data_IF_328588833047
#
_entry.id   IF_328588833047
#
_cell.length_a   1.000
_cell.length_b   1.000
_cell.length_c   1.000
_cell.angle_alpha   90.00
_cell.angle_beta   90.00
_cell.angle_gamma   90.00
#
_symmetry.space_group_name_H-M   'P 1'
#
loop_
_entity.id
_entity.type
_entity.pdbx_description
1 polymer ?
#
# COMPACT_ATOMS: atom_id res chain seq x y z
N UNK A 1 -0.78 -12.89 1.36
CA UNK A 1 -1.59 -13.73 1.01
C UNK A 1 -2.11 -13.24 -0.42
N UNK A 2 -1.84 -13.88 -1.57
CA UNK A 2 -2.80 -13.48 -2.85
C UNK A 2 -3.15 -14.28 -3.38
N UNK A 3 -4.26 -14.24 -4.17
CA UNK A 3 -5.50 -15.05 -4.75
C UNK A 3 -4.70 -16.19 -5.48
N UNK A 4 -3.12 -16.01 -5.81
CA UNK A 4 -2.84 -17.27 -6.20
C UNK A 4 -1.88 -18.26 -4.89
N UNK A 5 -1.78 -17.53 -3.77
CA UNK A 5 -2.01 -18.45 -3.00
C UNK A 5 -2.97 -19.38 -2.34
N UNK A 6 -3.66 -18.44 -2.45
CA UNK A 6 -5.45 -19.06 -2.13
C UNK A 6 -5.75 -20.85 -3.25
N UNK A 7 -5.58 -20.14 -4.84
CA UNK A 7 -5.34 -21.24 -5.48
C UNK A 7 -4.53 -22.57 -4.99
N UNK A 8 -3.15 -22.33 -5.04
CA UNK A 8 -1.85 -23.14 -4.36
C UNK A 8 -2.73 -24.02 -3.17
N UNK A 9 -2.91 -23.21 -2.38
CA UNK A 9 -3.51 -23.98 -0.69
C UNK A 9 -4.71 -24.50 -0.92
N UNK A 10 -5.39 -24.39 -1.59
CA UNK A 10 -6.79 -25.16 -2.06
C UNK A 10 -6.88 -26.33 -2.84
N UNK A 11 -5.51 -26.17 -4.20
CA UNK A 11 -5.21 -27.29 -4.69
C UNK A 11 -4.11 -28.54 -3.86
N UNK A 12 -3.58 -28.11 -3.26
CA UNK A 12 -2.84 -28.77 -2.36
C UNK A 12 -3.49 -29.46 -1.04
N UNK A 13 -4.60 -28.86 -0.50
CA UNK A 13 -5.39 -29.51 0.47
C UNK A 13 -6.38 -30.24 0.28
N UNK A 14 -7.01 -30.16 -0.72
CA UNK A 14 -8.57 -31.12 -1.16
C UNK A 14 -8.42 -31.33 -2.70
N UNK A 15 -7.18 -30.99 -3.58
CA UNK A 15 -6.89 -31.53 -5.07
C UNK A 15 -8.44 -30.64 -6.02
N UNK A 16 -8.54 -29.82 -5.50
CA UNK A 16 -9.57 -28.78 -6.10
C UNK A 16 -8.95 -27.83 -6.92
N UNK A 17 -9.19 -27.65 -8.16
CA UNK A 17 -9.05 -26.48 -8.71
C UNK A 17 -9.84 -25.23 -8.98
N UNK A 18 -9.72 -24.41 -8.63
CA UNK A 18 -10.27 -23.25 -8.29
C UNK A 18 -10.04 -22.00 -9.42
N UNK A 19 -11.02 -20.88 -9.82
CA UNK A 19 -10.70 -20.40 -10.16
C UNK A 19 -10.26 -18.90 -10.16
N UNK A 20 -9.19 -18.11 -10.69
CA UNK A 20 -8.67 -16.79 -9.81
C UNK A 20 -9.80 -15.79 -9.86
N UNK A 21 -11.05 -15.68 -10.26
CA UNK A 21 -12.04 -14.64 -10.10
C UNK A 21 -12.97 -15.38 -8.31
N UNK A 22 -12.78 -16.41 -7.74
CA UNK A 22 -13.38 -17.05 -6.69
C UNK A 22 -12.18 -17.07 -5.63
N UNK A 23 -11.09 -17.33 -6.02
CA UNK A 23 -9.79 -16.73 -5.04
C UNK A 23 -10.06 -15.26 -4.57
N UNK A 24 -9.88 -14.93 -5.67
CA UNK A 24 -9.82 -13.08 -5.45
C UNK A 24 -11.28 -13.09 -4.48
N UNK A 25 -12.45 -13.24 -5.07
CA UNK A 25 -13.99 -13.22 -3.99
C UNK A 25 -13.56 -13.77 -2.46
N UNK A 26 -12.76 -14.74 -2.31
CA UNK A 26 -12.75 -15.64 -1.32
C UNK A 26 -11.55 -14.32 -0.28
N UNK A 27 -10.65 -13.65 -1.42
CA UNK A 27 -9.47 -12.91 -0.62
C UNK A 27 -10.05 -11.75 -0.22
N UNK A 28 -11.19 -11.06 -1.45
CA UNK A 28 -11.87 -9.83 -0.62
C UNK A 28 -12.64 -9.88 0.35
N UNK A 29 -13.56 -11.36 0.98
CA UNK A 29 -14.36 -11.37 1.91
C UNK A 29 -13.62 -11.63 3.19
N UNK A 30 -12.25 -12.65 3.21
CA UNK A 30 -11.20 -12.50 4.18
C UNK A 30 -10.33 -11.57 4.70
N UNK A 31 -10.37 -10.72 3.87
CA UNK A 31 -9.35 -9.14 4.65
C UNK A 31 -10.16 -8.50 5.35
N UNK A 32 -11.54 -8.04 4.97
CA UNK A 32 -12.24 -7.65 6.31
C UNK A 32 -12.40 -8.03 7.54
N UNK A 33 -12.35 -9.64 7.69
CA UNK A 33 -12.34 -10.69 8.68
C UNK A 33 -11.24 -10.35 9.72
N UNK A 34 -9.91 -10.14 8.59
CA UNK A 34 -8.59 -10.25 9.16
C UNK A 34 -8.38 -8.99 9.68
N UNK A 35 -8.38 -8.30 9.02
CA UNK A 35 -7.68 -6.86 9.23
C UNK A 35 -8.84 -5.61 9.63
N UNK A 36 -9.68 -6.11 9.81
CA UNK A 36 -10.75 -4.97 10.38
C UNK A 36 -11.43 -4.40 8.57
N UNK A 37 -12.51 -3.51 8.50
CA UNK A 37 -12.67 -3.02 8.01
C UNK A 37 -12.10 -1.80 7.63
N UNK A 38 -12.31 -1.29 6.39
CA UNK A 38 -11.08 -0.13 5.52
C UNK A 38 -10.86 1.15 6.51
N UNK A 39 -12.43 1.47 7.31
CA UNK A 39 -11.87 2.69 8.04
C UNK A 39 -10.99 2.48 9.37
N UNK A 40 -11.28 1.58 9.78
CA UNK A 40 -10.42 0.79 11.01
C UNK A 40 -9.10 0.85 10.24
N UNK A 41 -8.71 -0.24 9.28
CA UNK A 41 -7.07 0.29 8.84
C UNK A 41 -6.49 1.47 8.78
N UNK A 42 -7.48 2.20 8.05
CA UNK A 42 -6.87 3.54 7.88
C UNK A 42 -6.78 4.60 9.01
N UNK A 43 -7.74 4.17 10.04
CA UNK A 43 -6.98 4.76 11.52
C UNK A 43 -5.99 4.72 11.99
N UNK A 44 -5.71 3.35 11.80
CA UNK A 44 -3.76 2.52 11.94
C UNK A 44 -2.84 3.74 11.30
N UNK A 45 -3.24 4.23 10.45
CA UNK A 45 -2.56 4.96 9.46
C UNK A 45 -1.05 5.78 10.04
N UNK A 46 -1.91 7.04 10.62
CA UNK A 46 -1.33 7.64 11.57
C UNK A 46 -0.12 7.07 12.44
N UNK A 47 -0.16 6.50 12.89
CA UNK A 47 0.58 5.83 14.19
C UNK A 47 1.45 4.61 12.81
N UNK A 48 0.85 3.97 11.93
CA UNK A 48 1.78 3.75 11.19
C UNK A 48 3.33 4.73 10.61
N UNK A 49 2.65 5.63 10.22
CA UNK A 49 3.43 6.63 9.71
C UNK A 49 4.27 7.07 10.78
N UNK A 50 4.68 7.13 11.72
CA UNK A 50 4.86 7.37 12.80
C UNK A 50 6.42 6.91 12.83
N UNK A 51 6.00 5.01 13.13
CA UNK A 51 6.80 4.33 13.33
C UNK A 51 7.50 4.07 12.01
N UNK A 52 7.10 4.24 11.09
CA UNK A 52 7.99 4.48 9.98
C UNK A 52 8.87 5.78 9.73
N UNK A 53 8.60 6.63 10.27
CA UNK A 53 9.43 8.08 10.23
C UNK A 53 10.88 7.50 11.22
N UNK A 54 10.22 7.25 12.10
CA UNK A 54 11.47 6.56 13.34
C UNK A 54 12.44 5.42 13.14
N UNK A 55 11.93 4.50 12.20
CA UNK A 55 12.33 3.18 11.69
C UNK A 55 13.27 4.25 10.35
N UNK A 56 13.04 4.81 9.60
CA UNK A 56 13.61 5.22 8.43
C UNK A 56 13.58 6.42 8.27
N UNK A 57 14.67 7.04 9.21
CA UNK A 57 14.94 8.99 9.38
C UNK A 57 15.16 9.39 7.82
N UNK A 58 14.62 10.61 7.55
CA UNK A 58 14.64 11.28 6.39
C UNK A 58 13.52 10.84 5.39
N UNK A 59 12.88 9.93 5.70
CA UNK A 59 11.23 9.27 4.93
C UNK A 59 10.67 10.50 4.67
N UNK A 60 10.07 11.04 3.34
CA UNK A 60 8.83 11.96 3.20
C UNK A 60 7.76 11.58 3.28
N UNK A 61 7.02 11.61 4.16
CA UNK A 61 5.62 11.44 4.07
C UNK A 61 4.80 12.31 4.54
N UNK A 62 3.60 12.09 3.38
CA UNK A 62 2.23 13.09 3.73
C UNK A 62 1.07 12.43 3.61
N UNK A 63 0.14 12.57 4.53
CA UNK A 63 -1.33 12.41 4.59
C UNK A 63 -2.37 13.26 4.17
N UNK A 64 -2.96 13.80 3.50
CA UNK A 64 -4.27 14.16 3.41
C UNK A 64 -5.71 13.42 3.43
N UNK A 65 -6.29 14.12 4.47
CA UNK A 65 -7.51 14.01 4.72
C UNK A 65 -8.73 15.13 4.15
N UNK A 66 -9.54 15.01 4.35
CA UNK A 66 -10.77 15.61 3.70
C UNK A 66 -11.42 17.04 4.61
N UNK A 67 -12.06 17.46 4.62
CA UNK A 67 -12.86 18.27 6.19
C UNK A 67 -13.32 17.74 6.98
N UNK A 68 -14.27 16.55 6.65
CA UNK A 68 -14.60 15.16 7.79
C UNK A 68 -13.33 14.39 8.15
N UNK A 69 -12.28 14.69 8.22
CA UNK A 69 -11.20 13.90 8.59
C UNK A 69 -11.14 12.46 7.94
N UNK A 70 -11.86 11.94 6.58
CA UNK A 70 -11.69 11.40 5.76
C UNK A 70 -10.63 10.64 4.71
N UNK A 71 -9.96 9.76 4.52
CA UNK A 71 -8.59 9.60 4.04
C UNK A 71 -8.60 9.98 2.26
N UNK A 72 -7.61 11.15 1.76
CA UNK A 72 -7.72 11.62 0.80
C UNK A 72 -6.51 10.63 -0.11
N UNK A 73 -5.56 10.82 0.24
CA UNK A 73 -4.58 10.38 -0.12
C UNK A 73 -3.15 10.23 0.66
N UNK A 74 -2.36 9.69 0.47
CA UNK A 74 -0.96 9.29 1.04
C UNK A 74 0.38 9.16 0.14
N UNK A 75 1.19 9.93 0.41
CA UNK A 75 2.50 9.96 -0.12
C UNK A 75 3.35 9.58 0.52
N UNK A 76 4.23 8.67 -0.07
CA UNK A 76 5.88 8.41 1.16
C UNK A 76 6.98 8.18 0.17
N UNK A 77 8.07 8.87 0.47
CA UNK A 77 8.97 8.79 -0.27
C UNK A 77 10.39 8.29 0.56
N UNK A 78 10.68 6.96 0.93
CA UNK A 78 11.67 6.48 1.61
C UNK A 78 13.23 6.85 1.31
N UNK A 79 13.63 7.12 2.50
CA UNK A 79 14.96 7.93 2.29
C UNK A 79 15.80 7.32 1.55
N UNK A 80 15.82 5.64 1.76
CA UNK A 80 16.71 4.31 -0.12
C UNK A 80 16.62 5.06 -0.71
N UNK A 81 15.27 5.09 -1.22
CA UNK A 81 14.88 5.47 -2.58
C UNK A 81 15.11 7.02 -2.78
N UNK A 82 15.09 8.09 -1.83
CA UNK A 82 15.30 9.54 -2.13
C UNK A 82 16.97 9.53 -2.67
N UNK A 83 17.36 8.32 -1.84
CA UNK A 83 18.98 8.53 -1.73
C UNK A 83 19.40 7.84 -3.38
N UNK A 84 18.72 6.95 -3.71
CA UNK A 84 19.58 6.08 -5.18
C UNK A 84 18.41 6.90 -5.96
N UNK A 85 17.33 7.67 -6.13
CA UNK A 85 16.69 8.58 -7.14
C UNK A 85 17.87 9.46 -7.31
N UNK A 86 18.64 10.09 -6.51
CA UNK A 86 19.25 11.61 -6.25
C UNK A 86 20.60 11.16 -6.84
N UNK A 87 21.38 10.02 -6.89
CA UNK A 87 22.21 9.56 -7.09
C UNK A 87 22.14 9.30 -8.45
N UNK A 88 21.05 8.50 -8.80
CA UNK A 88 21.13 7.22 -9.85
C UNK A 88 19.91 8.31 -11.25
N UNK A 89 19.35 9.04 -10.75
CA UNK A 89 18.39 9.71 -12.20
C UNK A 89 19.28 11.00 -12.81
N UNK A 90 19.36 10.75 -13.70
CA UNK A 90 19.56 12.52 -14.71
C UNK A 90 18.61 12.95 -14.63
N UNK A 91 19.08 14.67 -13.99
CA UNK A 91 18.25 15.96 -13.96
C UNK A 91 17.71 15.74 -14.84
N UNK A 92 16.57 16.08 -15.05
CA UNK A 92 15.40 16.25 -16.42
C UNK A 92 14.65 17.62 -15.68
N UNK A 93 15.36 18.82 -16.95
CA UNK A 93 14.90 19.60 -16.97
C UNK A 93 13.42 20.20 -17.65
N UNK A 94 12.42 20.07 -16.32
CA UNK A 94 10.94 20.61 -16.71
C UNK A 94 10.99 22.10 -17.58
N UNK A 95 10.65 22.26 -18.55
CA UNK A 95 10.53 23.57 -18.76
C UNK A 95 9.02 24.14 -18.80
N UNK A 96 8.83 24.16 -17.22
CA UNK A 96 7.28 24.43 -17.32
C UNK A 96 6.70 26.08 -18.39
N UNK A 97 6.66 25.63 -19.82
CA UNK A 97 6.24 26.76 -20.23
C UNK A 97 4.36 26.94 -19.77
N UNK A 98 4.35 28.05 -18.70
CA UNK A 98 3.18 28.43 -18.72
C UNK A 98 1.87 28.65 -19.77
N UNK A 99 0.90 27.55 -19.38
CA UNK A 99 -0.11 27.57 -20.74
C UNK A 99 -0.99 28.69 -20.35
#
# INVERSE_FOLDING_TARGET
MCAKDIIANVKTMYDIQIMYSKAHQALDYALPLTYGTHEETFQLLPSFIYVLEQKNPRTITNLQCDEDGKFLYFFMSLSASLRGFRRCMRPILSLMVPI
#
